data_IF_082996375826
#
_entry.id   IF_082996375826
#
_cell.length_a   1.000
_cell.length_b   1.000
_cell.length_c   1.000
_cell.angle_alpha   90.00
_cell.angle_beta   90.00
_cell.angle_gamma   90.00
#
_symmetry.space_group_name_H-M   'P 1'
#
loop_
_entity.id
_entity.type
_entity.pdbx_description
1 polymer ?
#
# COMPACT_ATOMS: atom_id res chain seq x y z
N UNK A 1 -18.72 -6.84 9.69
CA UNK A 1 -18.67 -6.31 8.95
C UNK A 1 -19.59 -4.85 9.61
N UNK A 2 -18.42 -3.58 10.54
CA UNK A 2 -18.97 -2.79 11.24
C UNK A 2 -17.73 -2.25 11.45
N UNK A 3 -16.68 -1.67 10.38
CA UNK A 3 -15.32 -0.31 10.94
C UNK A 3 -15.82 0.89 10.19
N UNK A 4 -16.40 0.98 9.06
CA UNK A 4 -16.41 1.52 7.84
C UNK A 4 -17.30 2.97 8.58
N UNK A 5 -18.01 2.46 9.48
CA UNK A 5 -18.80 3.66 9.95
C UNK A 5 -18.41 5.07 10.68
N UNK A 6 -16.85 4.90 11.87
CA UNK A 6 -16.57 6.37 12.26
C UNK A 6 -15.28 6.82 10.65
N UNK A 7 -14.88 6.16 10.17
CA UNK A 7 -14.48 6.53 9.00
C UNK A 7 -15.16 7.33 8.17
N UNK A 8 -16.65 6.85 8.02
CA UNK A 8 -17.23 7.93 7.27
C UNK A 8 -17.65 9.34 8.25
N UNK A 9 -17.87 9.09 9.26
CA UNK A 9 -18.43 10.20 10.30
C UNK A 9 -17.15 11.02 10.01
N UNK A 10 -16.01 10.43 10.53
CA UNK A 10 -14.95 11.57 10.36
C UNK A 10 -15.07 12.76 9.33
N UNK A 11 -15.48 12.21 8.08
CA UNK A 11 -15.56 12.45 6.64
C UNK A 11 -16.99 13.31 7.02
N UNK A 12 -17.66 13.47 7.32
CA UNK A 12 -18.67 14.08 7.32
C UNK A 12 -18.56 15.45 8.70
N UNK A 13 -17.66 15.18 9.48
CA UNK A 13 -17.21 16.38 10.13
C UNK A 13 -16.22 17.17 9.88
N UNK A 14 -15.66 16.50 8.74
CA UNK A 14 -14.35 17.44 8.23
C UNK A 14 -15.00 18.53 6.66
N UNK A 15 -15.75 18.16 6.23
CA UNK A 15 -16.99 18.85 5.13
C UNK A 15 -17.52 19.66 5.79
N UNK A 16 -18.19 20.33 6.65
CA UNK A 16 -19.13 20.90 8.00
C UNK A 16 -18.00 22.06 8.41
N UNK A 17 -16.86 22.16 8.22
CA UNK A 17 -16.78 22.63 9.43
C UNK A 17 -15.38 23.55 8.37
N UNK A 18 -15.74 25.15 8.36
CA UNK A 18 -15.32 25.95 7.09
C UNK A 18 -14.44 26.61 8.66
N UNK A 19 -13.09 26.62 8.40
CA UNK A 19 -12.01 27.25 9.17
C UNK A 19 -11.18 28.02 8.56
N UNK A 20 -10.87 29.29 9.37
CA UNK A 20 -10.24 30.37 8.45
C UNK A 20 -8.26 29.92 8.89
N UNK A 21 -8.15 29.33 7.57
CA UNK A 21 -6.95 28.89 7.07
C UNK A 21 -6.00 30.32 7.31
N UNK A 22 -4.85 30.00 7.83
CA UNK A 22 -3.28 30.52 8.06
C UNK A 22 -2.46 29.61 7.17
N UNK A 23 -1.42 30.18 6.41
CA UNK A 23 -0.94 29.49 5.51
C UNK A 23 0.12 28.45 5.89
N UNK A 24 0.32 27.35 5.53
CA UNK A 24 1.22 26.20 5.42
C UNK A 24 2.37 26.38 4.54
N UNK A 25 3.55 25.31 4.99
CA UNK A 25 4.97 25.95 4.09
C UNK A 25 4.52 24.12 3.44
N UNK A 26 4.92 24.25 2.17
CA UNK A 26 4.42 22.86 1.38
C UNK A 26 5.94 21.55 1.88
N UNK A 27 6.70 21.68 2.45
CA UNK A 27 7.27 21.35 3.09
C UNK A 27 8.28 20.76 4.34
N UNK A 28 7.24 21.16 5.05
CA UNK A 28 7.41 21.44 6.27
C UNK A 28 6.21 20.46 6.95
N UNK A 29 5.40 19.84 7.04
CA UNK A 29 4.42 18.69 7.34
C UNK A 29 4.12 18.43 8.72
N UNK A 30 3.72 18.94 9.74
CA UNK A 30 3.98 18.10 11.67
C UNK A 30 2.61 17.38 11.52
N UNK A 31 2.34 16.22 10.58
CA UNK A 31 1.11 15.42 10.86
C UNK A 31 0.75 15.06 12.06
N UNK A 32 -0.51 15.55 12.24
CA UNK A 32 -0.95 15.01 13.56
C UNK A 32 -2.53 14.40 13.28
N UNK A 33 -2.98 13.31 14.23
CA UNK A 33 -4.04 12.13 13.77
C UNK A 33 -4.86 12.92 13.94
N UNK A 34 -5.99 12.70 13.46
CA UNK A 34 -8.14 13.39 13.68
C UNK A 34 -8.53 11.74 13.70
N UNK A 35 -7.96 11.20 13.15
CA UNK A 35 -8.98 9.75 12.80
C UNK A 35 -7.81 8.73 12.31
N UNK A 36 -7.57 7.72 13.25
CA UNK A 36 -6.63 6.67 12.52
C UNK A 36 -7.53 4.97 12.96
N UNK A 37 -7.76 4.28 12.15
CA UNK A 37 -8.24 3.20 12.20
C UNK A 37 -7.37 2.43 11.43
N UNK A 38 -7.66 0.60 12.25
CA UNK A 38 -6.37 -0.43 11.62
C UNK A 38 -7.27 -1.92 11.31
N UNK A 39 -6.97 -2.44 10.48
CA UNK A 39 -7.74 -3.58 10.52
C UNK A 39 -6.84 -5.08 10.15
N UNK A 40 -6.93 -5.85 10.75
CA UNK A 40 -6.23 -7.07 10.32
C UNK A 40 -6.95 -7.65 9.05
N UNK A 41 -6.67 -8.43 8.26
CA UNK A 41 -7.41 -8.84 7.61
C UNK A 41 -6.98 -10.48 6.98
N UNK A 42 -7.57 -10.99 6.70
CA UNK A 42 -7.16 -12.36 6.17
C UNK A 42 -6.70 -12.79 5.42
N UNK A 43 -6.62 -11.37 4.09
CA UNK A 43 -6.56 -11.46 2.75
C UNK A 43 -6.09 -10.21 2.18
N UNK A 44 -4.93 -10.04 1.31
CA UNK A 44 -4.54 -8.64 0.91
C UNK A 44 -5.76 -8.02 -0.22
N UNK A 45 -5.82 -6.59 -0.11
CA UNK A 45 -6.71 -5.33 -0.75
C UNK A 45 -6.11 -5.14 -2.06
N UNK A 46 -4.35 -4.67 -1.78
CA UNK A 46 -3.99 -4.52 -2.62
C UNK A 46 -2.81 -5.26 -3.18
N UNK A 47 -3.36 -6.29 -4.56
CA UNK A 47 -2.21 -7.59 -4.54
C UNK A 47 -0.79 -7.22 -5.31
N UNK A 48 -1.25 -6.09 -6.33
CA UNK A 48 0.07 -5.97 -7.02
C UNK A 48 1.47 -5.19 -6.94
N UNK A 49 1.12 -5.10 -5.89
CA UNK A 49 2.67 -4.77 -4.77
C UNK A 49 3.57 -6.36 -5.17
N UNK A 50 2.78 -7.23 -4.25
CA UNK A 50 3.29 -8.48 -4.12
C UNK A 50 3.22 -9.31 -5.44
N UNK A 51 2.71 -8.71 -5.99
CA UNK A 51 2.89 -9.07 -8.07
C UNK A 51 3.96 -8.90 -8.33
N UNK A 52 4.30 -7.48 -7.93
CA UNK A 52 5.57 -7.43 -8.84
C UNK A 52 6.96 -7.17 -8.21
N UNK A 53 6.55 -7.36 -6.43
CA UNK A 53 7.93 -8.29 -6.02
C UNK A 53 8.35 -9.81 -6.26
N UNK A 54 7.29 -10.76 -6.20
CA UNK A 54 7.38 -11.85 -7.11
C UNK A 54 8.12 -11.90 -8.18
N UNK A 55 7.39 -10.68 -9.33
CA UNK A 55 8.37 -11.09 -10.72
C UNK A 55 9.77 -10.39 -11.09
N UNK A 56 9.76 -9.43 -9.71
CA UNK A 56 11.21 -9.07 -9.52
C UNK A 56 12.48 -10.24 -8.53
N UNK A 57 11.80 -11.11 -7.73
CA UNK A 57 12.65 -11.53 -7.06
C UNK A 57 12.57 -12.96 -7.14
N UNK A 58 11.45 -13.77 -8.16
CA UNK A 58 11.45 -15.26 -7.83
C UNK A 58 12.62 -15.69 -9.01
N UNK A 59 13.84 -16.37 -8.81
CA UNK A 59 14.86 -16.90 -10.23
C UNK A 59 14.58 -17.35 -11.34
N UNK A 60 14.18 -17.41 -12.36
CA UNK A 60 13.93 -18.36 -13.61
C UNK A 60 12.41 -17.86 -13.70
N UNK A 61 11.63 -18.83 -14.11
CA UNK A 61 10.43 -18.51 -14.70
C UNK A 61 9.24 -19.78 -14.41
N UNK A 62 8.85 -19.73 -13.28
CA UNK A 62 8.05 -20.98 -12.82
C UNK A 62 6.47 -21.20 -13.97
N UNK A 63 6.43 -22.54 -14.21
CA UNK A 63 5.13 -22.75 -14.61
C UNK A 63 4.41 -23.31 -14.02
N UNK A 64 3.81 -23.10 -12.89
CA UNK A 64 2.67 -23.29 -11.96
C UNK A 64 3.33 -21.90 -10.48
N UNK A 65 2.24 -21.79 -10.04
CA UNK A 65 2.02 -20.74 -8.79
C UNK A 65 0.94 -21.00 -8.29
N UNK A 66 1.37 -21.91 -7.38
CA UNK A 66 0.21 -22.67 -6.24
C UNK A 66 -0.10 -21.41 -5.25
N UNK A 67 -0.87 -20.30 -4.83
CA UNK A 67 -1.03 -18.94 -3.87
C UNK A 67 -2.22 -19.74 -3.10
N UNK A 68 -1.44 -19.71 -1.95
CA UNK A 68 -2.59 -19.61 -0.45
C UNK A 68 -3.34 -18.33 -0.02
N UNK A 69 -4.53 -18.83 0.34
CA UNK A 69 -5.17 -17.54 0.26
C UNK A 69 -6.10 -18.53 1.16
N UNK A 70 -6.83 -17.88 1.94
CA UNK A 70 -8.22 -18.17 3.31
C UNK A 70 -8.94 -17.88 2.37
N UNK A 71 -9.19 -17.45 0.91
CA UNK A 71 -10.53 -17.02 0.24
C UNK A 71 -10.35 -17.94 -1.29
N UNK A 72 -10.28 -18.70 -1.26
CA UNK A 72 -9.66 -19.74 -2.72
C UNK A 72 -11.32 -19.60 -3.83
N UNK A 73 -12.75 -19.35 -3.00
CA UNK A 73 -13.14 -18.78 -4.28
C UNK A 73 -13.53 -17.32 -4.78
N UNK A 74 -12.99 -16.49 -4.39
CA UNK A 74 -12.07 -15.31 -4.60
C UNK A 74 -11.05 -15.33 -5.71
N UNK A 75 -10.57 -16.34 -6.08
CA UNK A 75 -9.50 -16.15 -6.87
C UNK A 75 -9.30 -15.50 -8.16
N UNK A 76 -10.88 -15.42 -8.52
CA UNK A 76 -10.68 -14.56 -10.05
C UNK A 76 -10.23 -12.95 -9.81
N UNK A 77 -9.93 -12.89 -8.54
CA UNK A 77 -9.71 -10.96 -8.75
C UNK A 77 -8.18 -11.06 -8.79
N UNK A 78 -7.22 -12.82 -8.26
CA UNK A 78 -5.63 -12.53 -8.81
C UNK A 78 -5.70 -12.96 -10.43
N UNK A 79 -6.51 -13.31 -10.65
CA UNK A 79 -6.46 -13.62 -12.47
C UNK A 79 -6.42 -12.52 -12.68
N UNK A 80 -7.26 -11.81 -12.85
CA UNK A 80 -7.68 -10.20 -13.30
C UNK A 80 -6.54 -9.24 -13.29
N UNK A 81 -5.78 -9.71 -12.10
CA UNK A 81 -4.56 -8.81 -12.17
C UNK A 81 -3.35 -9.18 -12.69
N UNK A 82 -3.20 -10.88 -13.04
CA UNK A 82 -2.20 -11.39 -13.84
C UNK A 82 -1.67 -10.84 -15.48
N UNK A 83 -2.88 -10.96 -15.73
CA UNK A 83 -2.84 -9.72 -16.65
C UNK A 83 -2.24 -8.00 -17.11
N UNK A 84 -2.31 -7.41 -16.08
CA UNK A 84 -2.11 -6.08 -15.99
C UNK A 84 -0.47 -6.10 -15.35
N UNK A 85 0.37 -7.07 -14.74
CA UNK A 85 1.56 -7.75 -14.38
C UNK A 85 2.45 -8.19 -15.55
N UNK A 86 2.13 -8.39 -16.54
CA UNK A 86 3.10 -9.15 -17.32
C UNK A 86 4.37 -10.19 -16.92
N UNK A 87 5.07 -10.14 -18.13
CA UNK A 87 6.03 -11.52 -17.76
C UNK A 87 5.72 -12.88 -17.81
N UNK A 88 6.43 -13.51 -16.74
CA UNK A 88 5.97 -14.53 -16.19
C UNK A 88 4.91 -15.41 -15.46
N UNK A 89 4.50 -14.18 -14.72
CA UNK A 89 3.61 -14.02 -14.20
C UNK A 89 1.94 -14.51 -14.29
N UNK A 90 2.28 -13.79 -15.74
CA UNK A 90 1.03 -13.61 -16.50
C UNK A 90 0.76 -15.00 -17.20
N UNK A 91 1.87 -15.87 -17.54
CA UNK A 91 1.85 -17.32 -18.32
C UNK A 91 2.57 -18.13 -17.71
N UNK A 92 2.22 -18.48 -16.45
CA UNK A 92 2.19 -19.37 -15.50
C UNK A 92 0.83 -19.79 -15.01
N UNK A 93 0.63 -21.51 -14.78
CA UNK A 93 -0.41 -21.72 -14.66
C UNK A 93 -0.85 -21.64 -12.92
N UNK A 94 -2.07 -20.88 -12.42
CA UNK A 94 -2.05 -20.49 -10.90
C UNK A 94 -3.12 -21.43 -10.48
N UNK A 95 -2.62 -21.60 -9.56
CA UNK A 95 -3.84 -22.81 -8.28
C UNK A 95 -4.06 -22.19 -6.71
N UNK A 96 -5.12 -21.63 -6.61
CA UNK A 96 -5.25 -21.45 -4.98
C UNK A 96 -5.47 -22.55 -4.18
N UNK A 97 -4.71 -22.91 -3.20
CA UNK A 97 -4.32 -23.39 -2.04
C UNK A 97 -5.08 -22.70 -1.27
N UNK A 98 -6.00 -23.63 -0.62
CA UNK A 98 -6.87 -23.42 0.50
C UNK A 98 -5.73 -23.14 2.32
N UNK A 99 -6.49 -22.76 3.46
CA UNK A 99 -5.34 -22.63 4.35
C UNK A 99 -5.03 -24.00 4.88
N UNK A 100 -6.15 -25.15 4.60
CA UNK A 100 -5.68 -26.38 4.82
C UNK A 100 -5.13 -27.34 4.64
N UNK A 101 -4.32 -26.50 3.42
CA UNK A 101 -2.93 -27.37 2.79
C UNK A 101 -1.80 -26.21 3.06
N UNK A 102 -0.98 -27.08 4.37
CA UNK A 102 0.54 -26.01 4.49
C UNK A 102 1.11 -25.96 3.49
N UNK A 103 2.06 -24.69 3.62
CA UNK A 103 2.81 -24.20 2.34
C UNK A 103 4.39 -25.25 1.67
N UNK A 104 4.67 -25.60 3.14
CA UNK A 104 6.09 -27.12 2.73
C UNK A 104 5.07 -28.05 2.79
N UNK A 105 4.14 -29.11 3.37
CA UNK A 105 3.74 -30.16 2.83
C UNK A 105 3.20 -29.98 1.47
N UNK A 106 2.72 -28.89 0.74
CA UNK A 106 2.47 -28.85 -0.83
C UNK A 106 4.14 -28.96 -1.85
N UNK A 107 5.27 -27.82 -0.79
CA UNK A 107 6.38 -28.14 -1.48
C UNK A 107 6.61 -29.53 -1.69
N UNK A 108 6.64 -30.24 -0.73
CA UNK A 108 7.00 -31.45 -0.59
C UNK A 108 6.58 -32.35 -1.04
N UNK A 109 4.77 -32.30 -1.71
CA UNK A 109 4.29 -33.40 -2.45
C UNK A 109 4.58 -32.80 -4.05
N UNK A 110 5.00 -31.62 -4.49
CA UNK A 110 5.63 -30.89 -5.62
C UNK A 110 6.78 -31.48 -5.87
N UNK A 111 8.05 -31.55 -4.84
CA UNK A 111 9.28 -31.89 -5.21
C UNK A 111 9.14 -32.98 -5.14
N UNK A 112 8.46 -34.04 -4.76
CA UNK A 112 8.44 -35.62 -4.71
C UNK A 112 8.36 -36.37 -5.45
N UNK A 113 8.26 -35.54 -7.33
CA UNK A 113 7.83 -36.04 -8.32
C UNK A 113 8.99 -36.22 -8.81
N UNK A 114 9.27 -37.17 -9.60
CA UNK A 114 10.27 -37.26 -10.51
C UNK A 114 9.78 -36.45 -11.93
N UNK A 115 11.08 -35.41 -12.89
CA UNK A 115 10.28 -34.70 -13.42
C UNK A 115 9.16 -33.04 -12.88
N UNK A 116 9.00 -33.23 -11.95
CA UNK A 116 8.19 -31.95 -11.29
C UNK A 116 8.59 -30.92 -12.13
N UNK A 117 7.67 -29.88 -12.49
CA UNK A 117 7.35 -28.81 -12.93
C UNK A 117 8.29 -27.65 -12.14
N UNK A 118 9.11 -27.08 -12.16
CA UNK A 118 9.50 -25.97 -11.55
C UNK A 118 7.96 -25.26 -11.22
N UNK A 119 7.75 -25.28 -9.52
CA UNK A 119 6.65 -24.38 -9.04
C UNK A 119 6.99 -23.59 -8.26
N UNK A 120 6.36 -22.35 -7.95
CA UNK A 120 6.50 -21.54 -7.17
C UNK A 120 5.14 -21.53 -5.92
N UNK A 121 4.93 -21.63 -4.76
CA UNK A 121 3.92 -22.00 -3.98
C UNK A 121 4.46 -20.59 -2.89
N UNK A 122 3.84 -19.96 -3.31
CA UNK A 122 3.51 -18.31 -2.24
C UNK A 122 1.88 -18.49 -1.77
N UNK A 123 2.46 -17.82 -0.49
CA UNK A 123 1.38 -17.32 0.37
C UNK A 123 1.34 -16.17 1.05
N UNK A 124 0.43 -15.16 1.46
CA UNK A 124 0.46 -13.52 2.17
C UNK A 124 -0.39 -14.10 3.54
N UNK A 125 0.01 -13.45 4.58
CA UNK A 125 -0.15 -13.61 5.67
C UNK A 125 -0.21 -12.16 6.53
N UNK A 126 -0.55 -12.00 7.52
CA UNK A 126 -0.18 -10.73 8.43
C UNK A 126 -0.54 -9.92 8.41
N UNK A 127 -1.76 -9.51 7.25
CA UNK A 127 -2.49 -8.41 6.23
C UNK A 127 -2.89 -7.71 7.25
N UNK A 128 -2.19 -6.60 7.49
CA UNK A 128 -2.60 -4.93 8.08
C UNK A 128 -3.07 -3.73 7.39
N UNK A 129 -4.27 -3.35 7.10
CA UNK A 129 -4.64 -2.21 6.18
C UNK A 129 -5.38 -1.28 7.39
N UNK A 130 -4.67 -0.01 7.27
CA UNK A 130 -4.68 1.38 7.74
C UNK A 130 -5.29 2.04 7.31
N UNK A 131 -6.66 3.17 7.69
CA UNK A 131 -6.60 4.29 6.96
C UNK A 131 -6.88 5.72 8.41
N UNK A 132 -6.22 6.92 8.10
CA UNK A 132 -6.41 8.04 8.66
C UNK A 132 -6.58 9.08 8.13
N UNK A 133 -7.07 10.23 9.00
CA UNK A 133 -7.01 11.33 8.43
C UNK A 133 -6.13 12.39 9.04
N UNK A 134 -5.04 13.10 8.18
CA UNK A 134 -4.22 13.78 9.56
C UNK A 134 -4.23 15.29 9.45
N UNK A 135 -4.33 15.71 9.94
CA UNK A 135 -4.23 17.41 10.14
C UNK A 135 -2.65 17.88 10.12
N UNK A 136 -2.47 18.86 9.36
CA UNK A 136 -0.78 19.74 9.36
C UNK A 136 -1.22 20.28 11.06
N UNK A 137 -0.29 20.28 11.79
CA UNK A 137 -0.12 21.20 13.09
C UNK A 137 0.78 22.56 12.55
N UNK A 138 1.22 22.41 11.47
CA UNK A 138 2.34 23.65 10.58
C UNK A 138 1.27 24.34 10.07
N UNK A 139 -0.04 23.86 9.96
CA UNK A 139 -1.39 24.65 9.52
C UNK A 139 -2.17 24.84 9.98
N UNK A 140 -2.37 26.32 10.40
CA UNK A 140 -3.48 27.04 11.08
C UNK A 140 -4.94 26.52 10.26
N UNK A 141 -4.86 25.03 10.13
CA UNK A 141 -6.34 24.53 10.01
C UNK A 141 -6.37 24.24 8.66
N UNK A 142 -5.40 24.57 7.64
CA UNK A 142 -5.53 24.55 6.10
C UNK A 142 -5.33 23.06 5.71
N UNK A 143 -4.41 22.45 5.92
CA UNK A 143 -3.91 21.40 4.87
C UNK A 143 -4.64 19.91 5.98
N UNK A 144 -4.76 19.00 5.32
CA UNK A 144 -5.07 17.71 5.76
C UNK A 144 -4.60 16.63 4.90
N UNK A 145 -4.28 15.52 5.23
CA UNK A 145 -3.50 14.22 4.78
C UNK A 145 -4.95 13.50 4.58
N UNK A 146 -5.08 12.24 3.93
CA UNK A 146 -6.14 11.37 4.64
C UNK A 146 -5.03 9.59 3.14
N UNK A 147 -4.61 8.99 4.03
CA UNK A 147 -3.88 7.89 4.02
C UNK A 147 -4.57 6.84 4.18
N UNK A 148 -4.43 5.50 3.25
CA UNK A 148 -4.75 4.41 3.10
C UNK A 148 -3.45 3.58 3.38
N UNK A 149 -3.30 2.79 4.11
CA UNK A 149 -1.74 1.80 3.68
C UNK A 149 -2.41 -0.05 3.81
N UNK A 150 -1.53 -0.44 3.39
CA UNK A 150 -1.72 -1.90 3.78
C UNK A 150 -0.20 -2.67 3.90
N UNK A 151 -0.04 -3.29 5.05
CA UNK A 151 1.36 -4.10 5.34
C UNK A 151 0.88 -5.62 4.79
N UNK A 152 1.43 -6.56 4.25
CA UNK A 152 1.30 -7.93 4.12
C UNK A 152 2.61 -8.72 4.26
N UNK A 153 2.81 -9.76 4.90
CA UNK A 153 3.99 -10.68 4.54
C UNK A 153 3.64 -11.69 3.72
N UNK A 154 4.64 -11.48 3.02
CA UNK A 154 4.55 -12.65 1.73
C UNK A 154 5.64 -13.65 1.86
N UNK A 155 5.22 -14.75 1.50
CA UNK A 155 5.99 -16.28 1.56
C UNK A 155 6.19 -16.76 0.66
N UNK A 156 7.48 -16.73 -0.36
CA UNK A 156 7.73 -17.42 -1.55
C UNK A 156 8.70 -18.64 -1.68
N UNK A 157 8.23 -19.63 -2.02
CA UNK A 157 9.37 -21.77 -2.35
C UNK A 157 9.37 -21.66 -3.54
N UNK A 158 10.42 -21.70 -4.48
CA UNK A 158 10.66 -22.33 -5.66
C UNK A 158 10.98 -23.64 -5.39
N UNK A 159 10.38 -24.66 -5.89
CA UNK A 159 10.47 -26.19 -6.06
C UNK A 159 11.72 -26.39 -6.78
N UNK A 160 12.34 -26.14 -7.16
CA UNK A 160 13.57 -26.45 -8.51
C UNK A 160 14.77 -26.92 -7.44
N UNK A 161 14.80 -28.63 -8.19
CA UNK A 161 16.12 -29.09 -7.83
C UNK A 161 17.46 -28.86 -7.86
N UNK A 162 17.38 -27.55 -9.17
CA UNK A 162 18.80 -27.45 -9.67
C UNK A 162 19.09 -25.98 -8.62
N UNK A 163 18.20 -25.56 -8.47
CA UNK A 163 18.03 -24.22 -7.87
C UNK A 163 16.94 -23.14 -6.66
N UNK A 164 16.57 -24.39 -5.46
CA UNK A 164 15.74 -24.39 -5.00
C UNK A 164 16.02 -22.42 -4.12
N UNK A 165 15.06 -21.76 -4.39
CA UNK A 165 14.69 -20.54 -3.50
C UNK A 165 13.70 -20.42 -2.39
N UNK A 166 13.72 -19.68 -1.66
CA UNK A 166 12.96 -19.09 -0.92
C UNK A 166 13.10 -17.57 0.11
N UNK A 167 12.23 -17.05 0.22
CA UNK A 167 11.86 -15.42 0.40
C UNK A 167 10.70 -15.34 1.41
N UNK A 168 11.23 -14.68 2.69
CA UNK A 168 9.84 -14.00 3.16
C UNK A 168 10.21 -12.65 3.32
N UNK A 169 9.33 -11.68 2.93
CA UNK A 169 9.00 -10.47 2.60
C UNK A 169 7.95 -9.37 3.15
N UNK A 170 8.49 -8.75 4.31
CA UNK A 170 7.20 -7.61 4.53
C UNK A 170 7.14 -6.74 3.27
N UNK A 171 6.03 -6.67 2.64
CA UNK A 171 5.53 -5.44 1.70
C UNK A 171 4.40 -4.67 2.30
N UNK A 172 4.62 -3.28 1.85
CA UNK A 172 3.75 -1.98 2.33
C UNK A 172 3.67 -1.62 1.05
N UNK A 173 2.01 -1.58 1.11
CA UNK A 173 1.65 -0.62 -0.05
C UNK A 173 0.68 0.45 0.62
N UNK A 174 1.07 2.02 0.05
CA UNK A 174 0.09 3.09 0.78
C UNK A 174 -0.55 4.16 -0.36
N UNK A 175 -1.42 5.20 -0.33
CA UNK A 175 -1.88 5.92 -0.79
C UNK A 175 -2.20 7.30 -0.24
N UNK A 176 -1.74 8.12 -0.39
CA UNK A 176 -1.78 9.25 0.12
C UNK A 176 -2.58 10.33 -0.68
N UNK A 177 -3.84 11.42 0.26
CA UNK A 177 -4.19 12.56 -0.78
C UNK A 177 -3.71 13.42 0.16
N UNK A 178 -3.15 14.78 -0.60
CA UNK A 178 -3.22 15.46 0.36
C UNK A 178 -3.82 17.06 0.04
N UNK A 179 -4.79 17.50 0.99
CA UNK A 179 -5.55 18.37 0.80
C UNK A 179 -5.45 19.77 1.26
N UNK A 180 -6.09 20.67 0.42
CA UNK A 180 -6.23 22.45 1.49
C UNK A 180 -7.84 22.03 1.70
N UNK A 181 -7.82 22.90 2.82
CA UNK A 181 -9.38 23.16 3.49
C UNK A 181 -10.05 21.55 3.47
N UNK A 182 -11.25 21.30 3.24
CA UNK A 182 -11.95 20.00 3.46
C UNK A 182 -11.44 18.64 2.63
N UNK A 183 -11.44 17.48 3.28
CA UNK A 183 -10.98 16.50 2.32
C UNK A 183 -12.06 16.76 0.67
N UNK A 184 -12.05 17.67 0.00
CA UNK A 184 -13.22 17.41 -0.69
C UNK A 184 -12.14 17.64 -2.39
N UNK A 185 -12.49 16.77 -3.52
CA UNK A 185 -11.78 16.83 -5.11
C UNK A 185 -10.86 18.17 -5.18
N UNK A 186 -11.75 19.80 -4.63
CA UNK A 186 -11.25 20.49 -5.40
C UNK A 186 -10.29 21.14 -4.53
N UNK A 187 -10.13 20.56 -3.43
CA UNK A 187 -9.11 21.10 -2.41
C UNK A 187 -7.69 20.00 -2.38
N UNK A 188 -7.98 19.19 -3.76
CA UNK A 188 -6.78 18.08 -3.53
C UNK A 188 -5.14 18.95 -4.22
N UNK A 189 -4.11 19.09 -3.29
CA UNK A 189 -2.55 19.78 -3.90
C UNK A 189 -1.86 18.41 -4.44
N UNK A 190 -1.81 17.00 -3.75
CA UNK A 190 -1.11 16.28 -4.24
C UNK A 190 -2.01 14.85 -4.08
N UNK A 191 -1.55 13.83 -4.94
CA UNK A 191 -2.38 12.74 -4.38
C UNK A 191 -0.67 11.52 -5.24
N UNK A 192 0.03 10.61 -3.79
CA UNK A 192 0.83 9.61 -4.12
C UNK A 192 0.31 8.06 -4.09
N UNK A 193 0.70 7.20 -4.79
CA UNK A 193 -0.05 6.06 -4.81
C UNK A 193 1.56 5.15 -5.16
N UNK A 194 1.94 4.46 -3.77
CA UNK A 194 2.99 3.25 -3.84
C UNK A 194 2.35 1.87 -3.84
N UNK A 195 3.10 1.02 -4.53
CA UNK A 195 2.20 -0.23 -4.83
C UNK A 195 3.46 -1.09 -3.49
N UNK A 196 4.97 -1.06 -4.01
CA UNK A 196 5.66 -1.89 -2.98
C UNK A 196 6.23 -1.12 -2.04
N UNK A 197 6.26 -0.17 -1.79
CA UNK A 197 6.52 0.95 -0.64
C UNK A 197 7.71 1.42 -1.10
N UNK A 198 8.34 1.48 -1.91
CA UNK A 198 9.45 1.80 -2.55
C UNK A 198 9.60 3.10 -3.59
N UNK A 199 8.81 3.00 -4.40
CA UNK A 199 8.77 4.03 -5.46
C UNK A 199 6.93 4.32 -5.72
N UNK A 200 7.02 5.60 -6.09
CA UNK A 200 5.96 6.49 -6.27
C UNK A 200 5.35 5.73 -7.39
N UNK A 201 3.83 5.07 -7.71
CA UNK A 201 3.47 4.57 -8.76
C UNK A 201 2.76 5.11 -9.55
N UNK A 202 2.25 6.19 -9.04
CA UNK A 202 1.52 7.26 -9.16
C UNK A 202 1.63 8.53 -8.60
N UNK A 203 2.09 9.86 -9.01
CA UNK A 203 2.24 11.17 -8.42
C UNK A 203 0.98 11.72 -9.29
N UNK A 204 0.15 12.60 -8.72
CA UNK A 204 -0.70 13.72 -9.37
C UNK A 204 -0.42 14.84 -8.48
N UNK A 205 0.60 16.22 -9.23
CA UNK A 205 0.47 17.11 -7.94
C UNK A 205 -0.25 18.53 -8.85
N UNK A 206 -1.25 19.22 -7.92
CA UNK A 206 -1.33 20.19 -9.48
C UNK A 206 -0.50 21.48 -8.39
N UNK A 207 0.81 21.85 -8.79
CA UNK A 207 1.82 23.48 -8.67
C UNK A 207 1.22 24.39 -9.11
N UNK A 208 -0.24 24.87 -9.98
CA UNK A 208 -0.74 25.85 -10.13
C UNK A 208 -2.23 26.15 -9.47
N UNK A 209 -2.30 25.17 -8.78
CA UNK A 209 -3.42 25.42 -7.21
C UNK A 209 -2.81 25.52 -5.86
N UNK A 210 -1.06 25.25 -5.86
CA UNK A 210 0.37 25.72 -4.98
C UNK A 210 -0.14 27.06 -5.22
N UNK A 211 0.67 27.52 -6.65
CA UNK A 211 0.67 28.58 -6.58
C UNK A 211 -0.21 30.02 -6.14
N UNK A 212 -1.66 29.32 -6.64
CA UNK A 212 -2.23 30.29 -6.48
C UNK A 212 -2.83 30.31 -5.04
N UNK A 213 -2.65 29.28 -4.35
CA UNK A 213 -3.02 29.18 -2.82
C UNK A 213 -1.94 29.96 -1.86
N UNK A 214 -0.28 29.82 -2.63
CA UNK A 214 0.54 30.88 -2.02
C UNK A 214 0.04 32.42 -2.25
N UNK A 215 -0.18 33.08 -3.49
CA UNK A 215 -0.39 33.96 -4.26
C UNK A 215 -1.27 34.60 -3.62
N UNK A 216 -2.55 33.71 -3.18
CA UNK A 216 -3.76 34.43 -1.76
C UNK A 216 -3.53 34.17 -0.59
N UNK A 217 -1.58 33.89 -0.42
CA UNK A 217 -1.69 34.18 0.92
C UNK A 217 -1.96 32.67 2.19
N UNK A 218 -2.61 32.05 1.49
CA UNK A 218 -3.48 30.58 2.17
C UNK A 218 -2.49 29.74 1.98
N UNK A 219 -1.44 29.91 1.31
CA UNK A 219 -0.20 29.22 1.96
C UNK A 219 0.62 29.74 1.93
N UNK A 220 2.22 29.59 2.69
CA UNK A 220 3.37 30.45 2.64
C UNK A 220 4.40 29.57 1.74
N UNK A 221 4.90 30.16 1.35
CA UNK A 221 6.04 29.81 0.02
C UNK A 221 7.07 28.93 0.50
N UNK A 222 7.32 27.67 0.40
CA UNK A 222 8.25 27.16 1.06
C UNK A 222 9.92 28.09 0.56
N UNK A 223 11.06 27.78 1.18
CA UNK A 223 12.19 28.29 0.46
C UNK A 223 12.98 27.38 0.76
N UNK A 224 12.84 26.19 -0.16
CA UNK A 224 14.10 24.97 -0.20
C UNK A 224 15.34 25.37 0.11
N UNK A 225 16.14 24.60 1.46
CA UNK A 225 17.36 24.80 1.51
C UNK A 225 18.02 23.74 0.31
N UNK A 226 18.78 23.79 0.04
CA UNK A 226 19.06 23.28 -1.76
C UNK A 226 19.20 21.39 -0.90
N UNK A 227 18.40 20.70 -1.98
CA UNK A 227 18.08 19.27 -1.83
C UNK A 227 16.94 18.69 -1.92
N UNK A 228 15.57 19.34 -1.42
CA UNK A 228 14.56 18.91 -1.09
C UNK A 228 13.82 18.26 -2.46
N UNK A 229 13.33 16.42 -2.13
CA UNK A 229 13.04 15.91 -2.98
C UNK A 229 11.34 15.04 -2.46
N UNK A 230 10.59 14.47 -3.23
CA UNK A 230 9.22 14.31 -2.78
C UNK A 230 9.38 13.21 -1.35
N UNK A 231 8.29 13.11 -0.77
CA UNK A 231 7.96 12.96 0.73
C UNK A 231 8.64 11.69 1.43
N UNK A 232 9.64 11.37 1.67
CA UNK A 232 10.06 10.02 1.66
C UNK A 232 9.15 9.42 2.41
N UNK A 233 9.38 7.95 2.44
CA UNK A 233 8.57 6.76 3.50
C UNK A 233 8.43 7.16 5.23
N UNK A 234 9.95 7.76 5.40
CA UNK A 234 9.84 8.02 6.70
C UNK A 234 9.05 9.26 7.23
N UNK A 235 8.37 10.18 6.65
CA UNK A 235 7.54 11.47 6.35
C UNK A 235 6.17 11.04 6.70
N UNK A 236 6.07 9.86 6.14
CA UNK A 236 4.12 9.22 6.58
C UNK A 236 4.36 8.88 8.29
N UNK A 237 3.45 9.43 8.61
CA UNK A 237 3.27 8.88 10.23
C UNK A 237 3.33 7.68 10.66
N UNK A 238 4.08 7.56 11.43
CA UNK A 238 4.08 6.07 12.37
C UNK A 238 2.32 5.69 12.69
N UNK A 239 2.39 4.33 12.37
CA UNK A 239 0.89 3.74 12.98
C UNK A 239 0.73 3.84 14.76
N UNK A 240 -0.05 4.95 15.05
CA UNK A 240 -0.36 5.11 16.08
C UNK A 240 -0.18 3.41 17.08
N UNK A 241 0.75 3.09 17.61
CA UNK A 241 0.88 1.65 18.64
C UNK A 241 1.89 0.55 17.68
N UNK A 242 2.14 0.93 16.65
CA UNK A 242 3.25 -0.11 15.53
C UNK A 242 4.23 0.11 16.30
N UNK A 243 4.72 0.38 17.63
CA UNK A 243 6.49 0.52 18.00
C UNK A 243 6.16 0.16 19.61
N UNK A 244 6.00 -1.51 19.89
CA UNK A 244 6.39 -1.92 20.59
C UNK A 244 6.37 -3.82 20.89
N UNK A 245 7.29 -4.19 19.41
CA UNK A 245 7.52 -5.36 19.18
C UNK A 245 8.81 -5.87 17.70
N UNK A 246 10.12 -5.59 18.11
CA UNK A 246 10.82 -6.07 17.87
C UNK A 246 11.51 -5.67 18.79
#
# INVERSE_FOLDING_TARGET
>A
MRPILPLLAALVVLTGAVFPAAGCTLADHAWQPIVFQAWDLDRPVVLQGILSWLVRSVPGQPREVWFRTNHPGEWWAADALKASIGGWVAQAAWHPIGPESGLLERVRTLAAGDGAPVALVAGVDQVRVWAGVFRDANAADGCYQFLVAQEARVRAILTGPVSPWAEEKTLRCWASAVFYGPPVPAGLLALTVTLDGETPAVTIDDPAKVALLISGKRLKQFVPKPGGTAPALSEIPPVPGGEAAR
#
